data_IF_502402980465
#
_entry.id   IF_502402980465
#
_cell.length_a   1.000
_cell.length_b   1.000
_cell.length_c   1.000
_cell.angle_alpha   90.00
_cell.angle_beta   90.00
_cell.angle_gamma   90.00
#
_symmetry.space_group_name_H-M   'P 1'
#
loop_
_entity.id
_entity.type
_entity.pdbx_description
1 polymer ?
#
# COMPACT_ATOMS: atom_id res chain seq x y z
N UNK A 1 -82.44 38.92 4.74
CA UNK A 1 -81.92 37.93 3.21
C UNK A 1 -80.43 37.93 4.34
N UNK A 2 -80.25 37.52 5.27
CA UNK A 2 -79.78 35.81 5.06
C UNK A 2 -78.43 35.72 5.05
N UNK A 3 -77.57 35.27 6.28
CA UNK A 3 -76.49 34.62 6.55
C UNK A 3 -74.75 34.36 5.66
N UNK A 4 -73.99 35.28 6.84
CA UNK A 4 -72.76 34.80 6.51
C UNK A 4 -71.74 34.89 7.75
N UNK A 5 -71.70 34.16 9.16
CA UNK A 5 -71.36 34.67 10.12
C UNK A 5 -71.29 33.55 11.28
N UNK A 6 -70.24 32.60 10.23
CA UNK A 6 -70.31 31.41 11.12
C UNK A 6 -68.77 30.98 10.73
N UNK A 7 -67.39 31.48 10.95
CA UNK A 7 -66.21 30.49 10.79
C UNK A 7 -65.21 31.58 11.49
N UNK A 8 -65.24 32.41 12.47
CA UNK A 8 -64.19 32.53 13.13
C UNK A 8 -64.12 32.71 14.79
N UNK A 9 -64.91 31.96 15.01
CA UNK A 9 -64.67 31.36 16.44
C UNK A 9 -63.76 30.32 17.06
N UNK A 10 -63.59 29.08 16.17
CA UNK A 10 -62.97 27.96 16.92
C UNK A 10 -61.47 28.33 16.96
N UNK A 11 -61.19 29.10 16.28
CA UNK A 11 -58.89 29.43 16.74
C UNK A 11 -59.18 29.99 17.67
N UNK A 12 -60.05 31.46 18.21
CA UNK A 12 -59.51 31.79 19.50
C UNK A 12 -60.00 31.31 21.10
N UNK A 13 -60.59 30.22 20.71
CA UNK A 13 -60.77 29.46 21.89
C UNK A 13 -59.49 28.41 22.51
N UNK A 14 -58.56 28.10 21.28
CA UNK A 14 -57.06 27.23 21.71
C UNK A 14 -56.52 28.18 22.74
N UNK A 15 -56.46 29.44 22.61
CA UNK A 15 -55.44 30.38 23.65
C UNK A 15 -55.94 30.50 24.88
N UNK A 16 -57.26 30.00 25.28
CA UNK A 16 -57.85 30.38 26.12
C UNK A 16 -57.42 29.29 27.69
N UNK A 17 -56.17 29.10 27.59
CA UNK A 17 -55.24 27.90 28.42
C UNK A 17 -55.09 28.91 29.97
N UNK A 18 -55.71 27.85 30.95
CA UNK A 18 -55.11 28.84 32.13
C UNK A 18 -53.33 28.83 32.23
N UNK A 19 -52.80 29.62 33.30
CA UNK A 19 -51.57 29.56 33.35
C UNK A 19 -50.77 28.21 33.27
N UNK A 20 -51.78 26.56 33.36
CA UNK A 20 -50.77 25.34 33.60
C UNK A 20 -50.82 25.11 32.29
N UNK A 21 -51.48 25.50 30.96
CA UNK A 21 -51.12 25.21 29.79
C UNK A 21 -50.21 26.18 28.77
N UNK A 22 -50.16 27.25 29.51
CA UNK A 22 -48.61 28.04 29.30
C UNK A 22 -47.19 27.14 29.53
N UNK A 23 -47.18 27.09 30.70
CA UNK A 23 -46.20 26.48 30.97
C UNK A 23 -46.08 25.01 31.17
N UNK A 24 -47.07 24.21 30.50
CA UNK A 24 -46.73 22.76 29.68
C UNK A 24 -46.63 22.88 28.16
N UNK A 25 -47.21 23.76 27.30
CA UNK A 25 -46.53 24.46 26.46
C UNK A 25 -44.54 24.98 26.74
N UNK A 26 -44.33 25.50 27.40
CA UNK A 26 -42.73 26.15 27.44
C UNK A 26 -42.47 24.86 27.98
N UNK A 27 -42.71 23.83 28.82
CA UNK A 27 -42.13 22.72 28.70
C UNK A 27 -41.60 21.61 27.74
N UNK A 28 -42.78 21.79 26.85
CA UNK A 28 -42.96 20.82 25.58
C UNK A 28 -42.09 21.76 24.95
N UNK A 29 -41.66 23.01 24.23
CA UNK A 29 -40.69 23.57 23.78
C UNK A 29 -39.71 23.53 24.01
N UNK A 30 -39.49 23.30 25.29
CA UNK A 30 -37.81 23.39 26.09
C UNK A 30 -37.18 22.15 25.62
N UNK A 31 -38.15 21.00 25.97
CA UNK A 31 -37.72 19.87 25.53
C UNK A 31 -37.46 20.11 24.17
N UNK A 32 -38.38 20.68 23.61
CA UNK A 32 -37.48 20.18 21.64
C UNK A 32 -36.85 20.61 21.57
N UNK A 33 -36.37 22.20 22.61
CA UNK A 33 -35.39 22.72 21.48
C UNK A 33 -34.02 21.97 21.92
N UNK A 34 -34.06 21.07 23.27
CA UNK A 34 -32.98 20.51 23.97
C UNK A 34 -32.61 19.35 22.85
N UNK A 35 -33.97 18.76 22.83
CA UNK A 35 -33.72 17.49 21.64
C UNK A 35 -33.09 17.65 20.69
N UNK A 36 -33.31 19.15 19.40
CA UNK A 36 -33.11 19.55 18.65
C UNK A 36 -31.67 19.73 18.59
N UNK A 37 -31.34 20.58 19.76
CA UNK A 37 -30.02 20.98 20.12
C UNK A 37 -29.03 19.81 20.01
N UNK A 38 -29.39 18.95 20.71
CA UNK A 38 -28.77 18.03 21.41
C UNK A 38 -28.42 16.95 19.83
N UNK A 39 -29.43 16.53 19.05
CA UNK A 39 -29.20 16.33 17.48
C UNK A 39 -28.57 16.86 16.88
N UNK A 40 -28.41 18.22 16.48
CA UNK A 40 -27.64 19.19 15.69
C UNK A 40 -25.99 18.87 16.23
N UNK A 41 -26.04 18.82 17.45
CA UNK A 41 -24.73 19.07 17.95
C UNK A 41 -24.42 17.21 17.82
N UNK A 42 -24.52 16.34 18.58
CA UNK A 42 -24.50 14.63 17.96
C UNK A 42 -23.64 14.94 16.30
N UNK A 43 -25.15 15.36 15.09
CA UNK A 43 -24.56 15.55 13.98
C UNK A 43 -23.24 16.26 13.70
N UNK A 44 -22.95 17.44 14.19
CA UNK A 44 -21.83 18.09 13.98
C UNK A 44 -20.30 17.37 14.74
N UNK A 45 -20.43 16.77 15.60
CA UNK A 45 -19.72 16.03 16.58
C UNK A 45 -19.22 14.47 15.39
N UNK A 46 -20.09 13.67 14.98
CA UNK A 46 -20.31 12.62 14.16
C UNK A 46 -19.48 13.70 12.88
N UNK A 47 -19.40 14.08 12.39
CA UNK A 47 -19.04 14.79 11.27
C UNK A 47 -17.82 15.78 11.23
N UNK A 48 -17.77 15.80 12.26
CA UNK A 48 -15.83 16.48 13.05
C UNK A 48 -15.16 14.89 12.86
N UNK A 49 -15.76 14.11 14.10
CA UNK A 49 -14.92 13.13 14.58
C UNK A 49 -14.38 12.59 12.41
N UNK A 50 -15.74 12.26 11.81
CA UNK A 50 -15.27 11.55 10.22
C UNK A 50 -13.99 12.46 9.60
N UNK A 51 -14.43 13.58 9.60
CA UNK A 51 -13.54 14.71 8.93
C UNK A 51 -11.62 14.49 9.57
N UNK A 52 -12.01 14.13 10.45
CA UNK A 52 -10.53 14.58 11.71
C UNK A 52 -9.83 12.33 11.04
N UNK A 53 -10.51 11.94 11.13
CA UNK A 53 -10.40 10.85 10.68
C UNK A 53 -10.02 10.56 9.13
N UNK A 54 -10.56 10.94 8.45
CA UNK A 54 -10.11 11.14 7.49
C UNK A 54 -8.49 11.33 7.12
N UNK A 55 -8.58 12.84 7.78
CA UNK A 55 -7.27 13.90 7.77
C UNK A 55 -5.83 12.37 7.88
N UNK A 56 -6.31 12.18 9.19
CA UNK A 56 -5.53 11.40 10.42
C UNK A 56 -4.81 10.10 9.01
N UNK A 57 -5.87 9.61 8.69
CA UNK A 57 -5.79 8.44 7.54
C UNK A 57 -4.63 8.71 6.08
N UNK A 58 -5.38 9.47 5.69
CA UNK A 58 -4.52 10.49 4.62
C UNK A 58 -3.11 10.64 4.90
N UNK A 59 -2.87 11.33 6.46
CA UNK A 59 -1.85 11.83 6.76
C UNK A 59 -0.86 10.59 6.92
N UNK A 60 -0.90 9.42 7.51
CA UNK A 60 -0.77 8.02 7.72
C UNK A 60 -0.40 6.97 6.43
N UNK A 61 -1.22 7.27 5.39
CA UNK A 61 -0.85 7.09 4.72
C UNK A 61 0.22 7.69 3.52
N UNK A 62 0.10 8.76 3.94
CA UNK A 62 1.48 10.05 2.97
C UNK A 62 3.08 9.17 3.75
N UNK A 63 3.05 9.10 5.24
CA UNK A 63 4.12 8.89 5.87
C UNK A 63 4.56 7.99 5.36
N UNK A 64 3.74 6.90 5.43
CA UNK A 64 3.73 5.11 4.71
C UNK A 64 4.46 5.22 3.40
N UNK A 65 3.77 6.15 2.59
CA UNK A 65 4.48 6.04 1.50
C UNK A 65 5.49 7.04 1.53
N UNK A 66 6.02 7.93 1.70
CA UNK A 66 7.30 8.49 1.82
C UNK A 66 8.24 7.24 2.44
N UNK A 67 7.81 6.87 3.52
CA UNK A 67 8.86 6.12 4.47
C UNK A 67 9.32 4.65 3.34
N UNK A 68 8.44 4.20 2.43
CA UNK A 68 8.75 2.68 1.35
C UNK A 68 9.44 3.62 0.34
N UNK A 69 9.12 5.29 -0.28
CA UNK A 69 9.99 5.24 -1.19
C UNK A 69 11.29 5.48 -1.26
N UNK A 70 11.89 5.75 0.50
CA UNK A 70 13.06 5.69 0.93
C UNK A 70 13.63 4.71 0.96
N UNK A 71 12.75 3.86 1.53
CA UNK A 71 13.47 2.50 1.34
C UNK A 71 14.15 1.68 0.04
N UNK A 72 13.11 1.99 -0.77
CA UNK A 72 13.43 1.91 -2.52
C UNK A 72 14.53 2.86 -2.65
N UNK A 73 14.40 4.17 -2.71
CA UNK A 73 15.75 4.77 -2.81
C UNK A 73 17.01 4.07 -1.88
N UNK A 74 17.16 3.89 -0.74
CA UNK A 74 18.36 3.26 -0.17
C UNK A 74 18.95 2.13 -0.98
N UNK A 75 17.87 1.50 -1.18
CA UNK A 75 18.17 -0.21 -2.32
C UNK A 75 19.15 0.42 -3.43
N UNK A 76 18.30 1.45 -4.73
CA UNK A 76 18.79 1.96 -5.53
C UNK A 76 20.09 2.39 -5.55
N UNK A 77 20.12 3.35 -4.31
CA UNK A 77 22.44 3.25 -4.21
C UNK A 77 22.90 2.53 -4.03
N UNK A 78 22.50 0.97 -3.68
CA UNK A 78 23.39 -0.04 -3.30
C UNK A 78 23.22 -0.92 -4.91
N UNK A 79 22.10 -0.88 -5.19
CA UNK A 79 22.25 -1.50 -6.79
C UNK A 79 23.33 -0.43 -7.87
N UNK A 80 23.48 0.89 -7.92
CA UNK A 80 23.88 1.58 -8.37
C UNK A 80 25.67 1.52 -7.88
N UNK A 81 26.02 1.29 -6.59
CA UNK A 81 26.93 0.90 -6.38
C UNK A 81 28.04 -0.48 -7.03
N UNK A 82 27.03 -1.31 -6.80
CA UNK A 82 27.42 -2.45 -7.39
C UNK A 82 27.66 -2.26 -8.84
N UNK A 83 26.64 -1.78 -9.50
CA UNK A 83 26.81 -1.60 -11.00
C UNK A 83 28.29 -0.95 -11.40
N UNK A 84 28.68 0.30 -10.68
CA UNK A 84 29.53 1.09 -10.28
C UNK A 84 30.76 0.04 -10.28
N UNK A 85 30.70 -1.03 -9.44
CA UNK A 85 32.14 -1.43 -8.80
C UNK A 85 32.62 -2.60 -10.29
N UNK A 86 31.33 -2.79 -10.78
CA UNK A 86 31.22 -3.82 -12.32
C UNK A 86 32.19 -2.88 -13.06
N UNK A 87 31.97 -1.74 -13.49
CA UNK A 87 32.30 -0.94 -14.35
C UNK A 87 33.95 -0.51 -13.91
N UNK A 88 33.87 -0.22 -13.05
CA UNK A 88 35.59 0.47 -12.26
C UNK A 88 36.43 -0.92 -12.86
N UNK A 89 36.10 -2.28 -12.43
CA UNK A 89 36.54 -3.19 -12.75
C UNK A 89 37.02 -4.27 -14.22
N UNK A 90 36.13 -3.67 -14.80
CA UNK A 90 36.07 -4.09 -16.42
C UNK A 90 35.25 -5.08 -16.72
N UNK A 91 33.93 -5.01 -16.01
CA UNK A 91 33.20 -6.36 -16.09
C UNK A 91 32.38 -6.04 -17.27
N UNK A 92 32.63 -6.13 -18.20
CA UNK A 92 31.54 -5.65 -19.46
C UNK A 92 31.00 -7.14 -20.08
N UNK A 93 31.45 -7.94 -19.96
CA UNK A 93 30.98 -9.13 -20.86
C UNK A 93 30.03 -9.83 -20.03
N UNK A 94 29.42 -11.15 -20.66
CA UNK A 94 28.59 -11.59 -19.74
C UNK A 94 29.15 -12.94 -19.22
N UNK A 95 30.40 -13.21 -20.14
CA UNK A 95 31.48 -14.21 -19.79
C UNK A 95 32.18 -13.69 -18.86
N UNK A 96 32.67 -12.85 -18.49
CA UNK A 96 33.56 -11.80 -17.31
C UNK A 96 32.27 -11.80 -16.44
N UNK A 97 31.55 -11.14 -16.49
CA UNK A 97 30.31 -10.91 -15.36
C UNK A 97 29.52 -12.35 -14.27
N UNK A 98 29.15 -13.14 -15.77
CA UNK A 98 29.35 -14.36 -14.77
C UNK A 98 30.59 -15.28 -13.77
N UNK A 99 31.64 -15.07 -14.49
CA UNK A 99 32.86 -15.21 -13.37
C UNK A 99 33.16 -14.51 -12.26
N UNK A 100 33.45 -13.16 -12.69
CA UNK A 100 33.50 -12.30 -11.10
C UNK A 100 32.80 -12.25 -10.75
N UNK A 101 31.37 -11.72 -10.72
CA UNK A 101 30.16 -11.73 -9.97
C UNK A 101 29.84 -12.91 -8.94
N UNK A 102 29.86 -14.18 -9.48
CA UNK A 102 29.39 -15.50 -8.90
C UNK A 102 30.62 -15.81 -7.74
N UNK A 103 31.60 -15.04 -7.45
CA UNK A 103 32.52 -15.28 -6.45
C UNK A 103 32.36 -15.27 -4.73
N UNK A 104 32.70 -15.65 -3.84
CA UNK A 104 33.00 -15.53 -2.82
C UNK A 104 32.98 -14.43 -2.24
N UNK A 105 33.97 -13.04 -2.80
CA UNK A 105 34.10 -12.12 -2.44
C UNK A 105 32.99 -11.21 -2.53
N UNK A 106 32.49 -11.08 -3.45
CA UNK A 106 31.53 -10.67 -3.91
C UNK A 106 30.32 -11.10 -3.29
N UNK A 107 29.86 -12.36 -2.57
CA UNK A 107 28.85 -12.33 -1.69
C UNK A 107 28.94 -11.67 -0.36
N UNK A 108 30.49 -11.59 0.10
CA UNK A 108 30.86 -11.09 1.07
C UNK A 108 30.67 -9.50 1.50
N UNK A 109 30.74 -9.00 -0.04
CA UNK A 109 30.84 -7.44 -0.82
C UNK A 109 28.85 -7.29 -0.71
N UNK A 110 28.05 -7.68 -1.14
CA UNK A 110 26.86 -7.92 -1.07
C UNK A 110 26.34 -8.11 0.22
N UNK A 111 27.04 -9.08 1.31
CA UNK A 111 26.25 -9.16 2.61
C UNK A 111 26.73 -8.17 3.84
N UNK A 112 27.93 -7.31 3.31
CA UNK A 112 28.03 -6.16 4.07
C UNK A 112 27.14 -4.63 3.82
N UNK A 113 26.86 -5.12 2.33
CA UNK A 113 26.36 -3.62 1.92
C UNK A 113 24.73 -3.91 1.99
N UNK A 114 24.60 -4.91 2.66
CA UNK A 114 23.34 -5.32 2.84
C UNK A 114 23.09 -5.29 4.33
N UNK A 115 23.90 -5.07 5.50
CA UNK A 115 23.89 -5.13 6.52
C UNK A 115 23.85 -3.70 7.22
N UNK A 116 23.72 -2.74 6.16
CA UNK A 116 23.39 -0.94 6.51
C UNK A 116 22.13 -1.00 6.35
N UNK A 117 21.30 -1.85 6.04
CA UNK A 117 19.87 -1.80 5.41
C UNK A 117 18.95 -2.37 6.40
N UNK A 118 18.23 -1.43 7.02
CA UNK A 118 17.14 -2.05 8.25
C UNK A 118 16.26 -2.72 7.09
N UNK A 119 15.28 -3.52 7.48
CA UNK A 119 14.36 -4.39 6.93
C UNK A 119 14.66 -4.90 5.79
N UNK A 120 15.16 -5.59 5.32
CA UNK A 120 15.74 -5.97 3.95
C UNK A 120 15.88 -7.62 3.52
N UNK A 121 15.39 -7.95 2.70
CA UNK A 121 15.78 -9.24 1.76
C UNK A 121 16.89 -9.45 1.29
N UNK A 122 17.21 -10.72 1.11
CA UNK A 122 18.69 -10.45 0.42
C UNK A 122 18.81 -9.55 -0.61
N UNK A 123 19.89 -9.27 -1.53
CA UNK A 123 20.42 -8.99 -2.82
C UNK A 123 20.47 -10.53 -3.66
N UNK A 124 20.15 -10.73 -5.06
CA UNK A 124 20.75 -11.03 -5.65
C UNK A 124 20.90 -11.10 -7.55
N UNK A 125 21.40 -11.71 -7.48
CA UNK A 125 22.18 -11.60 -9.17
C UNK A 125 22.23 -12.54 -9.92
N UNK A 126 21.82 -12.49 -11.06
CA UNK A 126 21.64 -13.43 -12.08
C UNK A 126 22.08 -13.01 -13.52
N UNK A 127 22.52 -13.81 -14.17
CA UNK A 127 23.33 -13.68 -15.59
C UNK A 127 22.55 -13.72 -16.44
N UNK A 128 22.74 -13.45 -17.29
CA UNK A 128 22.18 -13.53 -18.83
C UNK A 128 21.33 -14.33 -18.90
N UNK A 129 21.09 -15.45 -18.86
CA UNK A 129 20.95 -16.82 -18.90
C UNK A 129 19.73 -17.21 -18.03
N UNK A 130 19.43 -15.62 -16.30
CA UNK A 130 18.75 -16.16 -15.68
C UNK A 130 18.78 -17.03 -14.58
N UNK A 131 20.47 -17.32 -14.21
CA UNK A 131 20.66 -18.27 -13.49
C UNK A 131 21.22 -17.49 -12.26
N UNK A 132 20.96 -17.58 -10.96
CA UNK A 132 21.03 -17.23 -9.77
C UNK A 132 22.56 -16.96 -9.68
N UNK A 133 23.46 -16.54 -9.66
CA UNK A 133 25.37 -16.45 -9.82
C UNK A 133 25.64 -16.43 -8.77
N UNK A 134 25.24 -15.24 -7.51
CA UNK A 134 25.46 -14.68 -6.33
C UNK A 134 24.12 -14.26 -5.27
N UNK A 135 24.15 -14.14 -4.29
CA UNK A 135 23.04 -14.09 -2.97
C UNK A 135 23.47 -13.40 -2.11
N UNK A 136 23.35 -12.47 -1.24
CA UNK A 136 23.78 -11.85 -0.23
C UNK A 136 23.43 -12.30 1.12
N UNK A 137 22.58 -13.52 1.09
CA UNK A 137 21.45 -14.21 1.94
C UNK A 137 22.41 -15.75 1.85
N UNK A 138 22.80 -16.31 1.29
CA UNK A 138 23.43 -17.78 0.82
C UNK A 138 24.04 -17.85 0.29
N UNK A 139 26.00 -19.08 0.73
CA UNK A 139 26.76 -19.10 -0.01
C UNK A 139 26.86 -20.46 0.63
N UNK A 140 26.89 -21.73 -0.61
CA UNK A 140 27.18 -21.88 -1.92
C UNK A 140 25.35 -21.19 -2.40
N UNK A 141 24.91 -20.45 -3.34
CA UNK A 141 23.80 -20.22 -3.81
C UNK A 141 23.01 -21.11 -4.28
N UNK A 142 21.99 -21.15 -4.11
CA UNK A 142 20.62 -21.95 -4.27
C UNK A 142 20.56 -22.04 -6.12
N UNK A 143 20.42 -23.13 -6.36
CA UNK A 143 20.28 -23.62 -7.65
C UNK A 143 18.84 -23.02 -7.99
N UNK A 144 18.82 -21.77 -8.78
CA UNK A 144 17.04 -21.14 -9.30
C UNK A 144 17.79 -20.33 -10.65
N UNK A 145 16.76 -20.24 -11.54
CA UNK A 145 16.80 -20.24 -12.90
C UNK A 145 15.50 -18.82 -12.48
N UNK A 146 16.03 -17.47 -13.32
CA UNK A 146 14.60 -16.52 -13.35
C UNK A 146 14.55 -16.19 -15.01
N UNK A 147 14.41 -17.12 -15.94
CA UNK A 147 14.54 -16.81 -17.11
C UNK A 147 13.28 -16.90 -17.45
N UNK A 148 12.05 -17.60 -17.21
CA UNK A 148 11.08 -17.34 -17.61
C UNK A 148 10.18 -16.36 -17.11
N UNK A 149 10.62 -15.17 -15.25
CA UNK A 149 10.23 -14.26 -15.01
C UNK A 149 9.88 -13.28 -15.75
N UNK A 150 8.26 -12.46 -15.45
CA UNK A 150 8.08 -11.42 -16.56
C UNK A 150 9.42 -10.52 -16.62
N UNK A 151 10.07 -10.24 -15.68
CA UNK A 151 10.72 -8.61 -15.47
C UNK A 151 12.00 -9.38 -16.11
N UNK A 152 12.30 -10.51 -15.99
CA UNK A 152 13.72 -10.96 -16.83
C UNK A 152 13.44 -10.99 -18.28
N UNK A 153 12.31 -11.40 -18.92
CA UNK A 153 11.72 -11.54 -19.94
C UNK A 153 11.80 -10.00 -20.68
N UNK A 154 11.06 -8.72 -19.88
CA UNK A 154 11.08 -7.92 -20.38
C UNK A 154 12.38 -7.00 -20.56
N UNK A 155 13.11 -7.00 -19.52
CA UNK A 155 14.56 -6.86 -19.41
C UNK A 155 15.61 -7.65 -20.74
N UNK A 156 15.34 -8.36 -21.49
CA UNK A 156 16.07 -9.06 -22.02
C UNK A 156 15.94 -8.74 -23.68
N UNK A 157 14.55 -8.69 -23.98
CA UNK A 157 13.97 -8.60 -24.75
C UNK A 157 13.69 -7.35 -25.86
N UNK A 158 13.21 -6.41 -24.48
CA UNK A 158 13.14 -5.22 -24.77
C UNK A 158 14.18 -4.34 -24.48
N UNK A 159 14.75 -3.77 -25.56
CA UNK A 159 15.89 -2.33 -25.03
C UNK A 159 15.71 -1.07 -24.67
N UNK A 160 14.52 -0.70 -24.66
CA UNK A 160 13.70 0.22 -24.38
C UNK A 160 13.28 0.22 -23.04
N UNK A 161 13.08 -1.34 -22.36
CA UNK A 161 12.50 -1.38 -21.03
C UNK A 161 12.89 -0.52 -20.00
N UNK A 162 11.99 0.05 -18.62
CA UNK A 162 12.39 0.56 -17.76
C UNK A 162 14.48 0.22 -17.10
N UNK A 163 14.83 1.08 -16.66
CA UNK A 163 16.39 0.28 -15.80
C UNK A 163 15.83 -0.56 -14.60
N UNK A 164 14.46 -0.32 -14.52
CA UNK A 164 14.22 -1.34 -12.50
C UNK A 164 12.69 -1.39 -12.95
N UNK A 165 12.40 -2.25 -12.72
CA UNK A 165 11.02 -3.06 -12.59
C UNK A 165 10.40 -3.94 -10.77
N UNK A 166 9.62 -3.19 -10.32
CA UNK A 166 8.57 -3.78 -9.12
C UNK A 166 7.69 -4.88 -9.72
N UNK A 167 7.92 -6.71 -9.11
CA UNK A 167 6.56 -7.47 -9.25
C UNK A 167 6.69 -7.89 -8.28
N UNK A 168 5.40 -8.67 -8.02
CA UNK A 168 5.08 -9.44 -7.13
C UNK A 168 5.12 -10.82 -7.85
N UNK A 169 6.10 -11.56 -7.18
CA UNK A 169 6.39 -13.20 -7.86
C UNK A 169 6.15 -14.30 -6.18
N UNK A 170 6.06 -14.94 -6.47
CA UNK A 170 6.03 -16.47 -5.96
C UNK A 170 7.55 -16.88 -5.73
N UNK A 171 8.37 -16.29 -4.46
CA UNK A 171 9.80 -16.81 -4.85
C UNK A 171 9.84 -18.11 -4.91
N UNK A 172 10.73 -18.55 -5.37
CA UNK A 172 11.62 -19.93 -5.70
C UNK A 172 12.79 -20.22 -4.50
N UNK A 173 12.92 -19.05 -4.25
CA UNK A 173 14.43 -19.09 -3.23
C UNK A 173 13.28 -19.24 -1.54
N UNK A 174 12.12 -18.83 -1.35
CA UNK A 174 11.75 -18.61 -0.06
C UNK A 174 10.58 -19.31 0.13
N UNK A 175 10.00 -19.79 -0.95
CA UNK A 175 8.62 -20.66 -1.33
C UNK A 175 7.49 -19.61 -0.79
N UNK A 176 7.67 -18.29 -0.68
CA UNK A 176 6.38 -17.08 -0.24
C UNK A 176 6.20 -16.04 -1.26
N UNK A 177 5.27 -15.59 -1.73
CA UNK A 177 5.01 -14.68 -2.41
C UNK A 177 5.86 -13.28 -2.02
N UNK A 178 6.50 -12.72 -3.04
CA UNK A 178 7.96 -11.41 -2.60
C UNK A 178 7.88 -10.75 -3.18
N UNK A 179 7.57 -9.13 -2.90
CA UNK A 179 7.81 -8.03 -3.88
C UNK A 179 9.13 -7.95 -4.65
N UNK A 180 9.26 -8.05 -5.25
CA UNK A 180 11.42 -8.32 -6.06
C UNK A 180 11.08 -6.99 -6.81
N UNK A 181 12.29 -6.09 -6.43
CA UNK A 181 12.71 -4.85 -6.81
C UNK A 181 14.15 -5.16 -8.12
N UNK A 182 13.80 -5.44 -8.92
CA UNK A 182 14.68 -5.78 -10.24
C UNK A 182 14.90 -4.84 -11.01
N UNK A 183 16.69 -4.72 -11.27
CA UNK A 183 17.23 -3.31 -12.13
C UNK A 183 17.80 -4.54 -13.29
N UNK A 184 18.02 -4.09 -14.16
CA UNK A 184 18.73 -4.45 -15.74
C UNK A 184 20.13 -3.81 -15.20
N UNK A 185 20.53 -4.79 -15.86
CA UNK A 185 22.36 -4.38 -15.88
C UNK A 185 23.25 -5.17 -17.10
N UNK A 186 23.79 -3.99 -18.11
CA UNK A 186 23.65 -3.61 -19.22
C UNK A 186 25.76 -3.65 -19.17
N UNK A 187 25.82 -4.09 -20.55
CA UNK A 187 27.40 -3.64 -20.64
C UNK A 187 27.77 -2.52 -21.72
N UNK A 188 28.71 -2.17 -21.58
CA UNK A 188 29.27 -0.92 -21.87
C UNK A 188 28.69 -0.52 -23.78
N UNK A 189 28.07 -1.63 -24.48
CA UNK A 189 27.79 -1.61 -25.61
C UNK A 189 25.82 -1.92 -25.61
N UNK A 190 25.51 -1.88 -24.48
CA UNK A 190 24.06 -1.89 -23.97
C UNK A 190 23.67 -3.31 -24.33
N UNK A 191 25.06 -4.06 -24.13
CA UNK A 191 24.14 -5.63 -24.50
C UNK A 191 23.77 -6.10 -22.75
N UNK A 192 22.55 -7.18 -22.60
CA UNK A 192 22.28 -7.59 -21.57
C UNK A 192 23.45 -8.56 -20.89
N UNK A 193 23.69 -7.72 -19.63
CA UNK A 193 24.62 -8.79 -18.66
C UNK A 193 23.70 -9.95 -17.50
N UNK A 194 22.25 -8.90 -17.09
CA UNK A 194 21.90 -10.19 -16.55
C UNK A 194 20.86 -9.05 -15.62
N UNK A 195 20.50 -9.77 -14.29
CA UNK A 195 19.98 -8.90 -13.44
C UNK A 195 20.23 -8.65 -12.18
N UNK A 196 20.20 -7.62 -11.29
CA UNK A 196 20.22 -7.63 -9.65
C UNK A 196 19.46 -7.16 -9.48
N UNK A 197 18.48 -7.74 -8.12
CA UNK A 197 17.08 -7.17 -7.35
C UNK A 197 17.19 -8.05 -6.03
N UNK A 198 16.51 -7.76 -5.46
CA UNK A 198 16.01 -7.78 -4.13
C UNK A 198 14.53 -8.27 -3.76
N UNK A 199 14.71 -9.25 -2.84
CA UNK A 199 13.02 -9.57 -2.52
C UNK A 199 12.62 -9.24 -1.11
N UNK A 200 11.20 -8.58 -1.50
CA UNK A 200 10.93 -8.14 0.42
C UNK A 200 9.31 -9.19 0.32
N UNK A 201 9.20 -9.95 1.43
CA UNK A 201 8.51 -10.58 1.60
C UNK A 201 7.64 -10.03 2.55
N UNK A 202 6.08 -10.02 2.20
CA UNK A 202 5.50 -9.79 3.23
C UNK A 202 5.30 -9.40 4.91
N UNK A 203 6.08 -10.72 5.27
CA UNK A 203 6.51 -10.27 6.46
C UNK A 203 7.57 -8.99 7.13
N UNK A 204 8.15 -8.64 6.39
CA UNK A 204 8.76 -7.55 6.37
C UNK A 204 8.08 -6.09 6.37
N UNK A 205 7.03 -6.09 5.65
CA UNK A 205 6.45 -4.83 5.48
C UNK A 205 5.02 -4.98 6.95
N UNK A 206 4.45 -5.97 6.92
CA UNK A 206 3.81 -6.50 8.62
C UNK A 206 4.22 -5.70 9.75
N UNK A 207 5.91 -6.41 9.80
CA UNK A 207 6.17 -6.15 11.20
C UNK A 207 6.78 -4.60 11.34
N UNK A 208 6.49 -3.87 10.16
CA UNK A 208 6.29 -2.26 9.98
C UNK A 208 5.07 -2.12 10.23
N UNK A 209 4.02 -2.57 9.78
CA UNK A 209 2.44 -2.22 9.63
C UNK A 209 2.52 -2.00 11.49
N UNK A 210 2.73 -3.30 12.25
CA UNK A 210 2.20 -3.92 13.42
C UNK A 210 2.71 -2.73 14.55
N UNK A 211 3.55 -1.41 14.14
CA UNK A 211 4.04 -0.60 14.95
C UNK A 211 3.41 0.45 15.19
N UNK A 212 2.43 0.53 13.84
CA UNK A 212 1.23 1.44 13.81
C UNK A 212 0.38 1.47 14.27
N UNK A 213 -0.24 1.84 15.46
CA UNK A 213 -0.85 1.67 16.69
C UNK A 213 -2.19 2.45 16.24
N UNK A 214 -2.86 1.63 14.82
CA UNK A 214 -4.25 1.98 14.51
C UNK A 214 -5.25 1.76 15.25
N UNK A 215 -5.66 1.46 16.38
CA UNK A 215 -6.78 0.86 16.55
C UNK A 215 -7.27 0.03 16.50
N UNK A 216 -8.28 -0.63 17.30
CA UNK A 216 -8.80 -1.62 17.18
C UNK A 216 -9.61 -2.15 15.54
N UNK A 217 -9.25 -3.12 14.66
CA UNK A 217 -9.98 -3.12 13.74
C UNK A 217 -9.98 -2.60 12.20
N UNK A 218 -8.87 -1.80 12.87
CA UNK A 218 -8.16 -1.50 11.32
C UNK A 218 -6.99 -2.14 10.66
N UNK A 219 -6.89 -1.64 9.60
CA UNK A 219 -5.96 -2.48 8.67
C UNK A 219 -5.13 -1.67 7.44
N UNK A 220 -3.91 -2.26 7.12
CA UNK A 220 -3.34 -1.60 5.95
C UNK A 220 -3.12 -2.35 5.06
N UNK A 221 -3.12 -2.35 3.65
CA UNK A 221 -2.96 -3.12 2.60
C UNK A 221 -1.57 -2.51 1.62
N UNK A 222 -0.69 -3.29 1.06
CA UNK A 222 -0.20 -2.39 0.22
C UNK A 222 -0.63 -3.31 -0.83
N UNK A 223 -0.90 -2.62 -2.09
CA UNK A 223 -1.19 -3.18 -3.55
C UNK A 223 -0.01 -2.71 -4.50
N UNK A 224 0.27 -3.57 -5.53
CA UNK A 224 0.94 -3.25 -6.78
C UNK A 224 0.24 -2.19 -7.58
N UNK A 225 0.64 -1.41 -8.65
CA UNK A 225 -0.20 -0.51 -8.83
C UNK A 225 -1.31 -1.52 -10.18
N UNK A 226 -0.86 -2.78 -10.56
CA UNK A 226 -1.87 -3.55 -10.91
C UNK A 226 -2.92 -4.20 -10.14
N UNK A 227 -2.70 -3.48 -9.31
CA UNK A 227 -4.15 -4.42 -8.05
C UNK A 227 -3.62 -5.26 -7.15
N UNK A 228 -2.44 -6.22 -7.29
CA UNK A 228 -2.42 -7.22 -6.74
C UNK A 228 -1.63 -6.92 -5.25
N UNK A 229 -2.24 -7.81 -3.94
CA UNK A 229 -2.08 -7.47 -2.78
C UNK A 229 -0.78 -7.67 -2.34
N UNK A 230 -0.10 -7.11 -2.35
CA UNK A 230 1.72 -7.42 -1.74
C UNK A 230 1.77 -7.73 -0.12
N UNK A 231 1.17 -6.58 0.40
CA UNK A 231 1.07 -7.33 2.30
C UNK A 231 0.11 -6.34 2.92
N UNK A 232 -0.61 -7.14 3.62
CA UNK A 232 -1.80 -6.72 4.72
C UNK A 232 -1.26 -6.72 5.93
N UNK A 233 -1.85 -5.59 7.04
CA UNK A 233 -1.47 -6.15 8.47
C UNK A 233 -3.01 -5.71 8.89
N UNK A 234 -4.18 -6.36 9.63
CA UNK A 234 -3.44 -8.18 9.88
C UNK A 234 -3.19 -8.86 8.77
N UNK A 235 -2.44 -10.15 9.19
CA UNK A 235 -2.03 -10.60 7.59
C UNK A 235 -2.99 -11.37 7.38
N UNK A 236 -3.08 -11.67 6.06
CA UNK A 236 -4.10 -12.27 5.61
C UNK A 236 -3.62 -13.46 4.39
N UNK A 237 -2.72 -14.44 4.70
CA UNK A 237 -2.06 -15.54 3.63
C UNK A 237 -2.86 -15.57 2.39
N UNK A 238 -4.42 -16.09 2.30
CA UNK A 238 -5.22 -16.56 1.45
C UNK A 238 -4.93 -15.51 0.03
N UNK A 239 -4.97 -13.60 0.47
CA UNK A 239 -5.19 -13.06 -0.37
C UNK A 239 -4.04 -12.43 -0.85
N UNK A 240 -2.59 -12.51 -0.41
CA UNK A 240 -1.40 -12.17 -0.81
C UNK A 240 -1.26 -12.94 -2.19
N UNK A 241 -0.70 -12.13 -3.22
CA UNK A 241 -0.44 -12.16 -4.69
C UNK A 241 -2.27 -12.69 -5.44
N UNK A 242 -3.14 -11.93 -4.79
CA UNK A 242 -4.40 -11.68 -5.37
C UNK A 242 -4.47 -10.31 -6.12
N UNK A 243 -5.38 -10.42 -7.36
CA UNK A 243 -5.46 -8.96 -8.03
C UNK A 243 -6.78 -8.46 -7.75
N UNK A 244 -6.94 -7.25 -7.08
CA UNK A 244 -8.30 -6.79 -6.51
C UNK A 244 -8.79 -5.90 -7.57
N UNK A 245 -7.82 -5.29 -8.71
CA UNK A 245 -8.68 -4.36 -9.50
C UNK A 245 -9.56 -4.97 -10.71
N UNK A 246 -9.51 -6.05 -10.49
CA UNK A 246 -10.35 -6.96 -11.90
C UNK A 246 -11.78 -7.24 -11.10
N UNK A 247 -11.82 -7.08 -9.42
CA UNK A 247 -13.06 -6.85 -8.72
C UNK A 247 -13.98 -6.80 -9.17
N UNK A 248 -15.20 -6.77 -8.46
CA UNK A 248 -16.60 -5.60 -8.24
C UNK A 248 -16.03 -4.04 -8.66
N UNK A 249 -17.10 -3.06 -9.31
CA UNK A 249 -16.54 -2.00 -9.95
C UNK A 249 -16.26 -0.78 -8.62
N UNK A 250 -16.53 -1.22 -7.46
CA UNK A 250 -16.90 -0.41 -6.51
C UNK A 250 -15.31 -0.49 -5.48
N UNK A 251 -14.68 -2.12 -5.95
CA UNK A 251 -13.59 -2.00 -5.69
C UNK A 251 -12.18 -1.61 -5.99
N UNK A 252 -12.29 -1.61 -7.82
CA UNK A 252 -11.60 -0.64 -8.90
C UNK A 252 -11.24 1.07 -8.70
N UNK A 253 -12.60 1.40 -8.60
CA UNK A 253 -12.35 3.28 -7.73
C UNK A 253 -11.48 3.19 -6.95
N UNK A 254 -10.69 2.80 -5.71
CA UNK A 254 -9.33 2.82 -4.80
C UNK A 254 -8.31 3.05 -5.83
N UNK A 255 -8.13 2.25 -7.10
CA UNK A 255 -6.94 2.26 -7.88
C UNK A 255 -6.76 3.13 -8.41
N UNK A 256 -8.12 3.51 -9.05
CA UNK A 256 -8.38 4.80 -9.99
C UNK A 256 -7.89 6.41 -9.47
N UNK A 257 -7.46 6.35 -8.10
CA UNK A 257 -7.51 7.71 -7.16
C UNK A 257 -6.21 7.35 -7.60
N UNK A 258 -5.55 8.79 -7.17
CA UNK A 258 -4.15 9.09 -7.20
C UNK A 258 -4.10 9.07 -5.41
N UNK A 259 -4.96 9.77 -5.07
CA UNK A 259 -4.84 10.00 -3.22
C UNK A 259 -6.20 10.32 -2.83
N UNK A 260 -6.82 10.43 -1.54
CA UNK A 260 -8.24 10.88 -1.04
C UNK A 260 -8.61 9.46 -0.25
N UNK A 261 -10.02 9.71 0.52
CA UNK A 261 -10.57 8.45 1.19
C UNK A 261 -11.95 8.40 0.50
N UNK A 262 -12.08 7.25 0.88
CA UNK A 262 -13.11 6.15 0.28
C UNK A 262 -14.05 5.57 1.60
N UNK A 263 -15.00 5.27 1.47
CA UNK A 263 -16.08 4.70 2.42
C UNK A 263 -16.54 3.30 1.49
N UNK A 264 -16.19 1.82 1.63
CA UNK A 264 -16.16 1.03 1.17
C UNK A 264 -16.17 -0.34 1.96
N UNK A 265 -16.84 -1.40 1.73
CA UNK A 265 -16.76 -2.37 2.04
C UNK A 265 -15.20 -3.16 1.41
N UNK A 266 -14.07 -3.39 2.66
CA UNK A 266 -13.19 -4.10 2.19
C UNK A 266 -13.18 -5.42 1.67
N UNK A 267 -12.66 -5.69 0.15
CA UNK A 267 -12.48 -6.92 -0.70
C UNK A 267 -11.95 -7.98 0.10
N UNK A 268 -10.86 -7.70 0.97
CA UNK A 268 -10.55 -8.55 2.21
C UNK A 268 -11.37 -9.09 3.21
N UNK A 269 -12.12 -9.09 3.68
CA UNK A 269 -12.89 -9.30 5.16
C UNK A 269 -14.86 -8.69 4.76
N UNK A 270 -14.91 -7.94 4.03
CA UNK A 270 -15.92 -7.44 3.88
C UNK A 270 -16.66 -6.08 4.71
N UNK A 271 -15.58 -5.81 5.86
CA UNK A 271 -16.05 -4.88 6.27
C UNK A 271 -16.26 -3.75 6.14
N UNK A 272 -17.71 -2.50 6.57
CA UNK A 272 -17.56 -1.42 6.13
C UNK A 272 -16.28 -0.77 6.46
N UNK A 273 -15.21 0.28 5.59
CA UNK A 273 -14.44 0.74 6.18
C UNK A 273 -14.13 2.10 5.47
N UNK A 274 -13.60 3.44 6.23
CA UNK A 274 -12.77 4.80 5.79
C UNK A 274 -11.68 3.84 4.99
N UNK A 275 -11.27 3.97 3.85
CA UNK A 275 -9.73 4.15 2.98
C UNK A 275 -9.52 5.02 2.82
N UNK A 276 -8.14 5.17 3.13
CA UNK A 276 -7.34 6.35 2.43
C UNK A 276 -6.05 5.57 1.34
#
# INVERSE_FOLDING_TARGET
MAQSGIRSSKIASLFRGGPIHWLMFGGIFLIAAIAIGATVMAGNFRERALRNSERELENTVLLLARHFDQQLTDFEVVQKDVIAFMRSNGIATTENYRREMSTRDIHMMLKSKMAALSYVGGINIFDADGVLINASSAWPVPRVNAADRNYFRTFKLDPNSPEMLVEPVYSRITGVWTTVIVRKITGPKGEFLGVIGRGIEPANFEKFFATLALGSGASIAMHHRDGTLLARYPHAADMIGKNFKTGPAVQRKVFDLAHGTSRLASPVDGEDRLIA
#
